data_IF_975190908060
#
_entry.id   IF_975190908060
#
_cell.length_a   1.000
_cell.length_b   1.000
_cell.length_c   1.000
_cell.angle_alpha   90.00
_cell.angle_beta   90.00
_cell.angle_gamma   90.00
#
_symmetry.space_group_name_H-M   'P 1'
#
loop_
_entity.id
_entity.type
_entity.pdbx_description
1 polymer ?
#
# COMPACT_ATOMS: atom_id res chain seq x y z
N UNK A 1 10.59 19.17 -30.59
CA UNK A 1 9.57 18.03 -30.32
C UNK A 1 9.20 17.91 -28.67
N UNK A 2 8.10 18.56 -28.25
CA UNK A 2 7.61 18.67 -26.61
C UNK A 2 7.56 17.32 -26.62
N UNK A 3 8.35 16.60 -25.22
CA UNK A 3 7.92 15.78 -24.67
C UNK A 3 6.63 15.88 -23.85
N UNK A 4 5.91 14.30 -24.33
CA UNK A 4 4.33 13.94 -23.96
C UNK A 4 4.30 12.74 -23.03
N UNK A 5 5.20 12.53 -22.72
CA UNK A 5 5.16 11.22 -22.18
C UNK A 5 6.33 10.71 -21.34
N UNK A 6 6.25 10.13 -19.63
CA UNK A 6 7.37 9.69 -18.99
C UNK A 6 7.36 8.31 -18.65
N UNK A 7 8.43 7.53 -18.71
CA UNK A 7 8.43 6.44 -17.84
C UNK A 7 9.01 6.30 -16.77
N UNK A 8 8.73 5.99 -15.87
CA UNK A 8 9.82 6.83 -13.78
C UNK A 8 9.57 5.20 -13.44
N UNK A 9 10.52 5.19 -13.04
CA UNK A 9 11.05 4.29 -12.08
C UNK A 9 11.84 4.54 -10.98
N UNK A 10 10.77 4.25 -9.82
CA UNK A 10 11.38 4.35 -8.43
C UNK A 10 11.84 3.04 -7.69
N UNK A 11 13.02 2.75 -7.28
CA UNK A 11 13.47 1.53 -6.46
C UNK A 11 13.71 1.92 -5.43
N UNK A 12 13.17 0.75 -5.03
CA UNK A 12 13.00 0.72 -3.15
C UNK A 12 13.69 -0.28 -2.24
N UNK A 13 15.03 -0.33 -2.07
CA UNK A 13 16.03 -1.72 -0.90
C UNK A 13 15.05 -1.09 0.40
N UNK A 14 14.87 -2.42 0.85
CA UNK A 14 14.70 -2.62 2.10
C UNK A 14 13.10 -2.58 2.66
N UNK A 15 12.40 -2.04 1.51
CA UNK A 15 11.17 -1.96 1.85
C UNK A 15 10.26 -3.27 2.57
N UNK A 16 10.91 -4.53 2.04
CA UNK A 16 10.43 -5.75 2.71
C UNK A 16 11.32 -6.80 3.27
N UNK A 17 12.55 -5.70 3.76
CA UNK A 17 13.92 -6.95 4.42
C UNK A 17 12.58 -6.87 5.80
N UNK A 18 13.21 -8.10 6.44
CA UNK A 18 12.72 -8.40 7.75
C UNK A 18 13.88 -7.69 8.88
N UNK A 19 14.98 -7.77 8.69
CA UNK A 19 16.06 -6.64 9.26
C UNK A 19 15.34 -5.54 9.68
N UNK A 20 15.17 -5.70 11.08
CA UNK A 20 15.24 -4.69 11.70
C UNK A 20 15.67 -4.16 13.11
N UNK A 21 15.94 -2.76 13.23
CA UNK A 21 16.82 -2.47 14.40
C UNK A 21 15.48 -1.99 15.59
N UNK A 22 15.87 -2.70 16.72
CA UNK A 22 14.90 -2.43 18.16
C UNK A 22 14.88 -1.16 18.96
N UNK A 23 14.82 0.09 18.80
CA UNK A 23 15.38 0.39 19.95
C UNK A 23 14.93 0.45 21.07
N UNK A 24 15.33 -0.06 22.14
CA UNK A 24 15.27 -0.65 23.54
C UNK A 24 14.65 0.28 24.35
N UNK A 25 14.55 1.74 24.18
CA UNK A 25 13.99 2.64 25.15
C UNK A 25 12.72 2.94 24.55
N UNK A 26 12.10 3.05 23.49
CA UNK A 26 10.21 2.85 22.81
C UNK A 26 9.92 1.64 22.38
N UNK A 27 11.18 0.49 22.43
CA UNK A 27 10.75 -0.89 21.65
C UNK A 27 10.28 -0.21 20.12
N UNK A 28 10.57 0.77 19.61
CA UNK A 28 10.36 0.53 18.08
C UNK A 28 10.83 0.39 17.19
N UNK A 29 10.23 -0.87 16.14
CA UNK A 29 11.36 -1.15 15.28
C UNK A 29 11.43 -0.65 13.93
N UNK A 30 12.62 -0.10 13.69
CA UNK A 30 13.45 0.44 12.77
C UNK A 30 13.96 -0.27 11.84
N UNK A 31 13.19 -0.61 10.44
CA UNK A 31 13.62 -1.04 8.99
C UNK A 31 14.29 0.18 8.53
N UNK A 32 15.74 -0.04 8.15
CA UNK A 32 16.27 1.74 6.98
C UNK A 32 15.83 0.73 5.64
N UNK A 33 15.06 1.84 5.02
CA UNK A 33 14.69 1.57 3.31
C UNK A 33 15.79 2.93 3.25
N UNK A 34 16.64 2.13 1.73
CA UNK A 34 16.64 3.15 0.66
C UNK A 34 15.91 3.97 -0.58
N UNK A 35 15.47 4.58 -0.84
CA UNK A 35 14.85 5.40 -1.44
C UNK A 35 15.55 5.89 -2.87
N UNK A 36 15.85 5.06 -3.87
CA UNK A 36 16.91 5.94 -5.00
C UNK A 36 16.41 6.75 -5.57
N UNK A 37 16.90 7.58 -6.31
CA UNK A 37 16.67 8.76 -7.11
C UNK A 37 15.38 7.89 -8.28
N UNK A 38 14.50 8.59 -8.97
CA UNK A 38 13.77 7.88 -10.05
C UNK A 38 15.14 8.03 -11.00
N UNK A 39 14.83 7.10 -11.85
CA UNK A 39 15.35 7.50 -13.36
C UNK A 39 13.45 7.66 -13.97
N UNK A 40 13.92 8.79 -14.80
CA UNK A 40 13.08 9.45 -15.76
C UNK A 40 12.86 9.24 -16.96
N UNK A 41 12.72 8.65 -17.64
CA UNK A 41 12.67 8.41 -19.68
C UNK A 41 11.80 9.27 -19.82
N UNK A 42 12.08 10.08 -20.96
CA UNK A 42 11.54 10.87 -22.09
C UNK A 42 11.22 10.61 -23.42
N UNK A 43 9.94 10.59 -23.58
CA UNK A 43 9.33 10.42 -24.84
C UNK A 43 8.26 11.16 -25.31
N UNK A 44 8.30 11.43 -27.17
CA UNK A 44 7.01 12.48 -27.23
C UNK A 44 6.18 11.33 -28.39
N UNK A 45 6.23 10.22 -28.21
CA UNK A 45 5.43 9.29 -29.06
C UNK A 45 4.60 8.70 -27.90
N UNK A 46 3.62 8.15 -28.23
CA UNK A 46 2.87 7.30 -27.02
C UNK A 46 3.77 5.64 -27.04
N UNK A 47 3.63 5.50 -28.61
CA UNK A 47 3.83 3.74 -28.79
C UNK A 47 5.26 3.52 -28.36
N UNK A 48 6.09 4.24 -29.22
CA UNK A 48 7.31 4.18 -28.24
C UNK A 48 7.55 3.97 -26.73
N UNK A 49 7.23 4.85 -26.22
CA UNK A 49 6.81 4.94 -24.62
C UNK A 49 5.96 3.56 -23.80
N UNK A 50 5.50 3.12 -24.81
CA UNK A 50 4.60 2.29 -24.50
C UNK A 50 5.77 0.74 -24.69
N UNK A 51 5.53 0.68 -25.60
CA UNK A 51 7.06 -0.21 -26.14
C UNK A 51 8.11 -0.47 -25.14
N UNK A 52 9.00 0.83 -24.93
CA UNK A 52 10.10 0.93 -24.21
C UNK A 52 9.69 0.52 -22.72
N UNK A 53 8.58 0.69 -22.06
CA UNK A 53 7.85 0.48 -21.05
C UNK A 53 7.43 -1.29 -20.64
N UNK A 54 7.07 -1.87 -21.74
CA UNK A 54 6.78 -3.64 -21.95
C UNK A 54 8.12 -3.99 -21.53
N UNK A 55 9.19 -3.23 -22.50
CA UNK A 55 10.35 -4.60 -22.84
C UNK A 55 10.98 -3.81 -21.50
N UNK A 56 11.27 -2.89 -20.87
CA UNK A 56 11.56 -2.45 -19.45
C UNK A 56 11.33 -3.18 -18.80
N UNK A 57 9.97 -3.32 -18.34
CA UNK A 57 9.58 -4.38 -17.09
C UNK A 57 10.09 -5.38 -17.07
N UNK A 58 10.21 -5.97 -18.29
CA UNK A 58 10.48 -7.73 -18.02
C UNK A 58 11.97 -7.50 -17.66
N UNK A 59 12.74 -6.98 -18.69
CA UNK A 59 14.05 -6.31 -17.98
C UNK A 59 13.86 -6.23 -16.27
N UNK A 60 13.72 -5.91 -15.52
CA UNK A 60 13.70 -5.01 -14.37
C UNK A 60 12.61 -6.17 -13.20
N UNK A 61 11.92 -6.86 -14.01
CA UNK A 61 10.98 -7.73 -13.29
C UNK A 61 12.13 -9.14 -12.48
N UNK A 62 11.35 -9.06 -11.36
CA UNK A 62 12.58 -10.43 -10.26
C UNK A 62 11.59 -11.43 -10.03
N UNK A 63 11.44 -12.42 -10.89
CA UNK A 63 10.62 -13.56 -10.53
C UNK A 63 10.94 -14.13 -9.50
N UNK A 64 9.97 -13.78 -8.41
CA UNK A 64 9.95 -15.15 -7.36
C UNK A 64 10.26 -16.40 -7.44
N UNK A 65 11.50 -16.44 -6.78
CA UNK A 65 12.21 -18.04 -7.08
C UNK A 65 11.32 -19.33 -6.80
N UNK A 66 10.18 -19.01 -5.81
CA UNK A 66 8.86 -19.86 -5.61
C UNK A 66 8.14 -20.41 -6.99
N UNK A 67 8.26 -19.27 -7.71
CA UNK A 67 6.77 -18.96 -9.23
C UNK A 67 7.64 -19.56 -10.28
N UNK A 68 8.68 -20.00 -9.73
CA UNK A 68 9.74 -20.48 -11.21
C UNK A 68 9.70 -21.90 -10.84
N UNK A 69 9.51 -22.76 -12.51
CA UNK A 69 9.34 -24.36 -12.00
C UNK A 69 10.81 -24.84 -12.80
N UNK A 70 10.94 -25.95 -13.01
CA UNK A 70 12.13 -27.07 -13.48
C UNK A 70 12.37 -26.65 -14.99
N UNK A 71 10.97 -26.60 -15.42
CA UNK A 71 11.08 -26.53 -17.53
C UNK A 71 11.31 -25.14 -17.68
N UNK A 72 11.51 -23.95 -16.70
CA UNK A 72 11.20 -22.34 -17.01
C UNK A 72 9.96 -21.92 -16.97
N UNK A 73 8.55 -22.88 -16.61
CA UNK A 73 8.01 -22.60 -16.78
C UNK A 73 7.38 -21.33 -15.48
N UNK A 74 6.68 -20.43 -15.44
CA UNK A 74 6.54 -19.41 -14.60
C UNK A 74 4.69 -20.00 -14.10
N UNK A 75 4.64 -20.31 -12.97
CA UNK A 75 3.01 -20.72 -12.43
C UNK A 75 3.32 -19.41 -11.56
N UNK A 76 2.74 -17.96 -10.55
CA UNK A 76 2.68 -17.69 -9.80
C UNK A 76 1.48 -18.13 -8.97
N UNK A 77 2.34 -18.41 -7.59
CA UNK A 77 1.61 -19.08 -6.38
C UNK A 77 0.75 -17.70 -5.34
N UNK A 78 0.27 -18.11 -4.23
CA UNK A 78 -0.39 -17.42 -3.56
C UNK A 78 0.50 -16.49 -2.69
N UNK A 79 0.56 -15.01 -2.46
CA UNK A 79 1.54 -14.64 -1.89
C UNK A 79 3.10 -14.37 -2.46
N UNK A 80 2.93 -14.40 -3.89
CA UNK A 80 4.31 -14.47 -4.58
C UNK A 80 4.98 -12.79 -4.62
N UNK A 81 5.62 -12.73 -4.96
CA UNK A 81 6.47 -11.38 -5.03
C UNK A 81 7.19 -11.20 -6.05
N UNK A 82 6.47 -11.43 -7.71
CA UNK A 82 6.69 -11.15 -8.59
C UNK A 82 5.73 -10.08 -8.92
N UNK A 83 6.01 -9.45 -10.34
CA UNK A 83 5.64 -7.96 -10.76
C UNK A 83 4.18 -8.24 -10.86
N UNK A 84 3.23 -6.88 -10.19
CA UNK A 84 1.77 -6.84 -10.64
C UNK A 84 1.95 -5.57 -11.25
N UNK A 85 0.86 -5.87 -12.52
CA UNK A 85 0.70 -5.18 -13.84
C UNK A 85 -0.51 -3.96 -13.43
N UNK A 86 -0.84 -2.97 -13.29
CA UNK A 86 -2.00 -2.41 -13.98
C UNK A 86 -2.06 -1.41 -14.96
N UNK A 87 -2.93 -2.08 -15.05
CA UNK A 87 -3.69 -1.81 -16.68
C UNK A 87 -4.85 -0.46 -17.03
N UNK A 88 -4.23 0.52 -18.12
CA UNK A 88 -5.63 1.28 -18.33
C UNK A 88 -7.24 0.60 -18.88
N UNK A 89 -8.18 1.23 -19.31
CA UNK A 89 -9.11 1.14 -19.55
C UNK A 89 -9.15 -0.02 -21.30
N UNK A 90 -8.31 0.60 -22.33
CA UNK A 90 -8.07 -0.02 -23.33
C UNK A 90 -6.70 -1.57 -23.33
N UNK A 91 -6.39 -1.92 -21.74
CA UNK A 91 -6.08 -2.85 -21.71
C UNK A 91 -4.47 -2.55 -21.73
N UNK A 92 -3.94 -1.58 -22.07
CA UNK A 92 -2.12 -1.36 -21.68
C UNK A 92 -1.65 -1.23 -20.51
N UNK A 93 -0.83 -1.43 -20.26
CA UNK A 93 -0.07 -1.80 -19.09
C UNK A 93 0.27 0.00 -18.85
N UNK A 94 0.11 0.41 -17.37
CA UNK A 94 0.59 1.74 -16.87
C UNK A 94 1.44 1.98 -15.71
N UNK A 95 0.98 0.71 -14.90
CA UNK A 95 1.78 0.69 -13.97
C UNK A 95 2.39 -1.06 -13.65
N UNK A 96 3.85 -1.12 -13.35
CA UNK A 96 4.17 -2.08 -12.31
C UNK A 96 5.09 -1.92 -11.40
N UNK A 97 4.56 -3.07 -10.84
CA UNK A 97 5.52 -3.07 -9.41
C UNK A 97 5.77 -4.33 -8.83
N UNK A 98 6.62 -4.45 -7.87
CA UNK A 98 7.18 -5.44 -7.19
C UNK A 98 7.57 -4.82 -6.08
N UNK A 99 8.31 -6.08 -5.11
CA UNK A 99 8.79 -5.99 -3.86
C UNK A 99 9.99 -4.45 -3.68
N UNK A 100 10.77 -4.58 -5.57
CA UNK A 100 11.67 -3.45 -5.40
C UNK A 100 11.58 -2.31 -6.17
N UNK A 101 10.76 -2.32 -7.27
CA UNK A 101 10.55 -1.79 -8.52
C UNK A 101 9.32 -1.34 -8.28
N UNK A 102 9.47 -0.19 -8.66
CA UNK A 102 7.81 0.54 -9.17
C UNK A 102 8.17 1.63 -10.39
N UNK A 103 7.41 1.39 -11.84
CA UNK A 103 7.54 1.71 -12.77
C UNK A 103 6.48 2.05 -13.20
N UNK A 104 6.14 3.37 -13.85
CA UNK A 104 4.71 4.31 -14.14
C UNK A 104 5.32 4.78 -15.11
N UNK A 105 4.28 4.33 -16.10
CA UNK A 105 3.56 5.13 -17.58
C UNK A 105 2.93 6.45 -16.96
N UNK A 106 3.31 7.44 -17.96
CA UNK A 106 2.72 8.95 -17.34
C UNK A 106 2.54 9.69 -18.87
N UNK A 107 0.91 9.97 -18.86
CA UNK A 107 1.48 11.42 -19.88
C UNK A 107 1.44 12.59 -19.30
N UNK A 108 2.84 13.37 -19.96
CA UNK A 108 2.60 14.96 -19.19
C UNK A 108 1.64 15.93 -19.29
N UNK A 109 0.67 15.90 -18.24
CA UNK A 109 -0.27 16.94 -18.60
C UNK A 109 -0.26 17.38 -16.91
N UNK A 110 -1.48 18.27 -16.89
CA UNK A 110 -2.20 18.59 -15.77
C UNK A 110 -3.14 17.24 -14.37
N UNK A 111 -2.09 16.77 -13.60
CA UNK A 111 -2.82 15.80 -13.20
C UNK A 111 -3.32 16.31 -11.88
N UNK A 112 -4.23 16.49 -11.73
CA UNK A 112 -5.22 16.95 -10.28
C UNK A 112 -5.20 16.07 -9.43
N UNK A 113 -4.43 15.79 -8.46
CA UNK A 113 -4.50 14.99 -7.38
C UNK A 113 -5.50 15.15 -6.43
N UNK A 114 -6.97 15.32 -6.65
CA UNK A 114 -7.73 15.11 -5.81
C UNK A 114 -8.14 14.02 -4.81
N UNK A 115 -8.01 13.94 -3.33
CA UNK A 115 -8.54 12.33 -3.01
C UNK A 115 -9.64 11.77 -3.56
N UNK A 116 -10.19 10.98 -3.28
CA UNK A 116 -11.53 10.18 -3.93
C UNK A 116 -12.06 10.43 -2.35
N UNK A 117 -13.29 11.38 -2.28
CA UNK A 117 -14.43 11.57 -2.31
C UNK A 117 -14.71 11.35 -1.18
N UNK A 118 -14.42 9.97 -1.17
CA UNK A 118 -14.83 8.12 0.06
C UNK A 118 -13.85 8.41 0.82
N UNK A 119 -12.28 8.79 0.55
CA UNK A 119 -11.09 8.76 1.30
C UNK A 119 -11.29 10.01 2.15
N UNK A 120 -11.87 11.28 1.66
CA UNK A 120 -11.98 12.24 2.49
C UNK A 120 -12.79 11.60 3.36
N UNK A 121 -14.05 11.26 3.10
CA UNK A 121 -14.97 10.68 4.56
C UNK A 121 -14.09 10.04 5.43
N UNK A 122 -13.71 9.05 5.31
CA UNK A 122 -12.89 8.04 5.81
C UNK A 122 -11.67 9.09 6.57
N UNK A 123 -11.55 9.85 6.55
CA UNK A 123 -10.14 10.78 7.17
C UNK A 123 -11.12 11.45 7.95
N UNK A 124 -11.70 11.54 7.68
CA UNK A 124 -12.84 12.81 8.77
C UNK A 124 -13.41 11.73 9.55
N UNK A 125 -14.17 10.87 9.64
CA UNK A 125 -14.63 9.95 10.59
C UNK A 125 -13.43 9.75 11.10
N UNK A 126 -12.11 9.37 11.03
CA UNK A 126 -11.55 8.57 12.03
C UNK A 126 -10.98 9.68 12.73
N UNK A 127 -10.66 11.01 12.02
CA UNK A 127 -10.28 12.06 13.12
C UNK A 127 -11.31 12.46 14.39
N UNK A 128 -13.04 12.36 14.19
CA UNK A 128 -13.88 12.44 14.69
C UNK A 128 -13.63 11.17 15.40
N UNK A 129 -13.40 10.16 15.39
CA UNK A 129 -13.14 8.65 16.48
C UNK A 129 -12.26 9.11 16.88
N UNK A 130 -11.39 9.63 16.62
CA UNK A 130 -10.04 9.86 17.49
C UNK A 130 -10.18 11.30 18.39
N UNK A 131 -11.19 12.02 18.04
CA UNK A 131 -11.50 13.28 19.27
C UNK A 131 -12.60 12.83 20.32
N UNK A 132 -13.33 11.90 19.91
CA UNK A 132 -14.54 11.55 20.26
C UNK A 132 -13.92 9.92 21.89
N UNK A 133 -12.60 9.35 21.43
CA UNK A 133 -11.89 8.41 22.22
C UNK A 133 -11.45 9.15 23.15
N UNK A 134 -10.53 10.81 22.82
CA UNK A 134 -9.84 11.60 23.13
C UNK A 134 -10.66 12.27 24.71
N UNK A 135 -12.43 12.03 24.20
CA UNK A 135 -13.10 12.88 25.20
C UNK A 135 -13.58 11.98 26.22
N UNK A 136 -13.68 10.73 25.83
CA UNK A 136 -14.20 9.64 26.52
C UNK A 136 -13.67 9.74 27.89
N UNK A 137 -13.98 9.42 29.05
CA UNK A 137 -13.08 9.04 30.59
C UNK A 137 -13.38 7.65 30.24
N UNK A 138 -12.19 6.96 30.87
CA UNK A 138 -11.78 5.57 31.11
C UNK A 138 -12.54 5.51 32.16
N UNK A 139 -13.65 4.74 32.30
CA UNK A 139 -14.66 4.34 33.75
C UNK A 139 -13.27 4.38 34.73
N UNK A 140 -13.67 4.74 36.48
CA UNK A 140 -12.66 4.24 37.15
C UNK A 140 -12.95 3.03 37.79
N UNK A 141 -12.05 1.80 38.33
CA UNK A 141 -12.53 0.55 38.52
C UNK A 141 -13.29 0.35 39.14
N UNK A 142 -14.24 1.21 40.23
CA UNK A 142 -15.28 1.32 41.13
C UNK A 142 -16.32 1.19 40.03
N UNK A 143 -16.60 2.35 38.93
CA UNK A 143 -17.22 2.86 38.19
C UNK A 143 -17.37 1.57 37.36
N UNK A 144 -16.58 0.36 37.06
CA UNK A 144 -16.52 -0.86 36.09
C UNK A 144 -17.04 -1.43 36.82
N UNK A 145 -17.45 -1.63 38.32
CA UNK A 145 -17.66 -2.98 39.06
C UNK A 145 -19.27 -2.77 39.10
N UNK A 146 -19.48 -1.36 39.01
CA UNK A 146 -20.86 -0.76 39.34
C UNK A 146 -21.73 -1.41 38.14
N UNK A 147 -21.01 -1.01 36.82
CA UNK A 147 -21.84 -1.05 35.38
C UNK A 147 -22.03 -3.03 35.43
N UNK A 148 -20.61 -3.37 35.69
CA UNK A 148 -20.97 -5.11 35.88
C UNK A 148 -22.05 -5.81 36.56
N UNK A 149 -22.23 -4.98 37.79
CA UNK A 149 -23.11 -5.57 38.72
C UNK A 149 -24.39 -5.33 37.98
N UNK A 150 -24.63 -4.12 37.68
CA UNK A 150 -25.88 -3.78 36.83
C UNK A 150 -26.16 -4.23 35.89
N UNK A 151 -25.39 -5.19 35.48
CA UNK A 151 -25.71 -5.92 33.93
C UNK A 151 -26.20 -7.33 33.93
N UNK A 152 -25.54 -7.72 35.36
CA UNK A 152 -26.07 -9.11 36.08
C UNK A 152 -27.36 -9.14 36.88
N UNK A 153 -27.86 -8.09 36.79
CA UNK A 153 -29.21 -7.36 37.90
C UNK A 153 -30.49 -7.75 36.64
N UNK A 154 -29.74 -7.25 35.13
CA UNK A 154 -30.46 -7.16 34.59
C UNK A 154 -30.75 -7.96 33.11
N UNK A 155 -29.88 -9.29 33.45
CA UNK A 155 -29.44 -10.29 33.12
C UNK A 155 -30.77 -11.06 34.01
N UNK A 156 -30.67 -11.21 35.31
CA UNK A 156 -31.42 -11.75 35.96
C UNK A 156 -32.95 -11.52 36.14
N UNK A 157 -32.91 -10.17 35.65
CA UNK A 157 -34.26 -9.58 35.35
C UNK A 157 -35.02 -10.22 33.58
N UNK A 158 -34.25 -10.72 33.53
CA UNK A 158 -34.93 -11.32 32.04
C UNK A 158 -35.12 -13.14 31.83
N UNK A 159 -34.26 -13.63 33.11
CA UNK A 159 -34.95 -14.72 32.94
C UNK A 159 -35.93 -15.26 33.93
N UNK A 160 -36.30 -13.72 34.76
CA UNK A 160 -37.75 -13.86 35.42
C UNK A 160 -38.58 -13.40 34.96
N UNK A 161 -38.81 -13.36 33.52
CA UNK A 161 -40.37 -13.50 32.74
C UNK A 161 -40.23 -14.48 32.43
#
# INVERSE_FOLDING_TARGET
MTTKYLVIHNKHEGCYDFQYYEDNSSKTRLTSITINPPKVFLFTDKEEAHEFFSEYMNDVDVLDIRCKKENDEVEHIDYCTCGCIEMDDDGNPILFYNKKNQIFFMEIGAQVFTPPPDLKNDISNFNLTNKLIRKSKTLGKEQKQRYIELGKMCEQLKDDD
#
